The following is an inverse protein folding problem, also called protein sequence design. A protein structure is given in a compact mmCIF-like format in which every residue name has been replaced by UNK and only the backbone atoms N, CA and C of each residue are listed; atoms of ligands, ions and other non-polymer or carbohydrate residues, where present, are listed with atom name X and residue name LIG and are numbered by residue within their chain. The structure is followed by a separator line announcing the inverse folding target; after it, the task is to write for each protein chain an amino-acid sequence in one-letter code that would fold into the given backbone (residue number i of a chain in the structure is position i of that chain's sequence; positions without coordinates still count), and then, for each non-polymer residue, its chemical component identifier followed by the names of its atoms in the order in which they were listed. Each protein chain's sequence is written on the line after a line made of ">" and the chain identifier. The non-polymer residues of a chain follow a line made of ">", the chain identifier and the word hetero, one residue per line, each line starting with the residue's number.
data_IF_684954854368
#
_entry.id   IF_684954854368
#
_cell.length_a   1.000
_cell.length_b   1.000
_cell.length_c   1.000
_cell.angle_alpha   90.00
_cell.angle_beta   90.00
_cell.angle_gamma   90.00
#
_symmetry.space_group_name_H-M   'P 1'
#
loop_
_entity.id
_entity.type
_entity.pdbx_description
1 polymer ?
#
# COMPACT_ATOMS: atom_id res chain seq x y z
N UNK A 1 19.77 6.72 53.46
CA UNK A 1 19.49 5.83 52.36
C UNK A 1 19.12 6.73 51.21
N UNK A 2 17.78 7.32 51.10
CA UNK A 2 16.85 8.14 50.00
C UNK A 2 18.09 9.01 49.57
N UNK A 3 18.86 10.09 49.88
CA UNK A 3 19.49 11.18 49.21
C UNK A 3 20.60 10.90 48.38
N UNK A 4 21.18 9.68 48.89
CA UNK A 4 22.28 9.07 48.29
C UNK A 4 22.22 8.28 46.84
N UNK A 5 21.03 7.94 46.96
CA UNK A 5 20.30 7.46 45.56
C UNK A 5 19.64 8.69 44.47
N UNK A 6 19.53 9.94 45.01
CA UNK A 6 19.31 10.84 44.32
C UNK A 6 20.23 11.72 43.44
N UNK A 7 20.92 11.65 44.06
CA UNK A 7 22.55 12.54 43.61
C UNK A 7 23.30 11.53 42.90
N UNK A 8 22.94 10.19 43.12
CA UNK A 8 23.63 9.29 41.50
C UNK A 8 22.63 9.18 40.56
N UNK A 9 21.47 9.65 40.44
CA UNK A 9 20.37 9.82 39.32
C UNK A 9 20.78 10.95 38.66
N UNK A 10 21.22 12.40 39.84
CA UNK A 10 21.16 13.47 38.87
C UNK A 10 22.12 13.32 38.08
N UNK A 11 23.61 12.68 38.78
CA UNK A 11 24.54 12.51 38.17
C UNK A 11 24.74 12.50 36.37
N UNK A 12 24.00 10.64 36.88
CA UNK A 12 24.11 9.98 35.47
C UNK A 12 23.00 10.56 34.64
N UNK A 13 21.59 11.10 34.54
CA UNK A 13 20.86 12.38 33.73
C UNK A 13 21.61 13.47 33.46
N UNK A 14 22.62 13.70 34.04
CA UNK A 14 24.14 15.08 33.09
C UNK A 14 24.59 14.64 32.39
N UNK A 15 25.15 13.78 32.22
CA UNK A 15 26.02 12.91 31.64
C UNK A 15 25.94 11.87 30.16
N UNK A 16 24.09 11.68 30.78
CA UNK A 16 23.40 10.83 29.42
C UNK A 16 23.06 12.56 28.54
N UNK A 17 22.87 13.71 29.14
CA UNK A 17 22.69 14.27 28.08
C UNK A 17 23.92 15.08 27.52
N UNK A 18 24.78 15.40 28.07
CA UNK A 18 26.36 15.38 27.55
C UNK A 18 26.22 14.42 26.46
N UNK A 19 26.75 12.80 26.74
CA UNK A 19 27.01 11.72 25.46
C UNK A 19 25.73 12.44 24.54
N UNK A 20 24.33 12.27 24.72
CA UNK A 20 23.56 12.88 23.86
C UNK A 20 23.55 13.97 22.82
N UNK A 21 24.38 15.41 23.85
CA UNK A 21 25.17 16.16 22.76
C UNK A 21 26.20 16.05 21.83
N UNK A 22 26.72 15.31 22.54
CA UNK A 22 27.98 14.66 21.57
C UNK A 22 28.10 13.57 20.48
N UNK A 23 26.94 12.75 20.77
CA UNK A 23 26.11 11.95 19.59
C UNK A 23 25.54 13.07 18.62
N UNK A 24 25.12 13.87 19.08
CA UNK A 24 24.37 15.14 17.50
C UNK A 24 25.54 15.77 17.22
N UNK A 25 26.30 16.43 17.65
CA UNK A 25 27.31 17.10 17.12
C UNK A 25 28.01 16.16 16.16
N UNK A 26 28.63 15.01 16.90
CA UNK A 26 29.42 14.29 15.44
C UNK A 26 28.95 13.27 14.36
N UNK A 27 27.32 13.19 14.48
CA UNK A 27 26.48 12.31 13.21
C UNK A 27 25.77 12.89 12.96
N UNK A 28 25.29 14.44 13.59
CA UNK A 28 24.17 16.14 13.17
C UNK A 28 22.79 15.87 13.95
N UNK A 29 22.11 16.69 13.88
CA UNK A 29 20.68 16.80 14.59
C UNK A 29 20.18 16.03 14.27
N UNK A 30 19.17 15.43 15.41
CA UNK A 30 18.27 14.32 14.92
C UNK A 30 18.69 13.04 15.08
N UNK A 31 20.40 12.61 15.03
CA UNK A 31 20.96 11.40 14.94
C UNK A 31 20.23 10.39 16.02
N UNK A 32 20.27 11.39 16.94
CA UNK A 32 19.96 10.07 18.65
C UNK A 32 18.39 11.36 19.18
N UNK A 33 17.42 10.43 19.45
CA UNK A 33 16.08 11.28 20.00
C UNK A 33 15.15 10.44 21.22
N UNK A 34 14.51 10.59 21.98
CA UNK A 34 13.99 10.03 22.72
C UNK A 34 12.63 9.45 21.95
N UNK A 35 11.90 8.42 22.01
CA UNK A 35 11.04 8.33 21.09
C UNK A 35 9.59 9.28 21.50
N UNK A 36 9.39 9.43 22.13
CA UNK A 36 8.08 10.76 22.58
C UNK A 36 8.31 11.57 22.14
N UNK A 37 9.73 12.08 21.65
CA UNK A 37 10.11 13.36 21.13
C UNK A 37 10.22 13.53 19.56
N UNK A 38 9.88 11.92 19.04
CA UNK A 38 9.57 12.14 17.36
C UNK A 38 8.80 12.74 17.03
N UNK A 39 8.81 13.46 16.24
CA UNK A 39 7.22 14.34 15.85
C UNK A 39 6.78 13.19 14.50
N UNK A 40 7.08 12.42 14.08
CA UNK A 40 7.10 11.26 13.27
C UNK A 40 5.68 10.29 14.08
N UNK A 41 5.58 10.51 15.24
CA UNK A 41 4.52 9.83 16.15
C UNK A 41 2.62 9.88 15.48
N UNK A 42 2.60 10.53 14.76
CA UNK A 42 2.00 10.88 13.78
C UNK A 42 2.40 9.74 12.58
N UNK A 43 1.56 8.68 11.84
CA UNK A 43 2.25 8.30 10.50
C UNK A 43 1.39 8.58 9.56
N UNK A 44 2.03 9.88 8.78
CA UNK A 44 1.11 10.22 7.37
C UNK A 44 0.90 8.71 6.47
N UNK A 45 -0.07 8.98 5.53
CA UNK A 45 -0.52 8.15 4.85
C UNK A 45 -1.24 8.65 3.25
N UNK A 46 -0.72 7.87 2.65
CA UNK A 46 -1.21 7.98 1.46
C UNK A 46 -2.76 7.20 1.24
N UNK A 47 -4.27 7.26 0.85
CA UNK A 47 -5.19 6.91 0.71
C UNK A 47 -4.70 5.61 -0.49
N UNK A 48 -5.51 4.18 -0.28
CA UNK A 48 -5.44 3.36 -1.43
C UNK A 48 -6.31 3.22 -2.54
N UNK A 49 -7.04 4.10 -2.26
CA UNK A 49 -8.64 4.13 -2.87
C UNK A 49 -9.38 3.58 -2.34
N UNK A 50 -9.13 2.44 -1.55
CA UNK A 50 -10.29 2.09 -0.87
C UNK A 50 -10.29 2.21 0.75
N UNK A 51 -12.01 2.59 0.95
CA UNK A 51 -11.64 3.02 2.55
C UNK A 51 -11.93 1.73 3.66
N UNK A 52 -12.16 0.35 2.68
CA UNK A 52 -12.18 -0.48 3.95
C UNK A 52 -10.52 -1.44 3.60
N UNK A 53 -9.59 -1.16 2.97
CA UNK A 53 -8.61 -1.55 3.01
C UNK A 53 -7.99 0.05 3.53
N UNK A 54 -8.27 0.79 3.83
CA UNK A 54 -7.22 2.06 4.10
C UNK A 54 -7.95 1.61 5.53
N UNK A 55 -8.95 1.00 6.22
CA UNK A 55 -9.21 0.62 7.96
C UNK A 55 -8.71 -0.60 8.27
N UNK A 56 -8.20 -1.02 6.93
CA UNK A 56 -8.13 -2.25 7.51
C UNK A 56 -6.09 -2.52 7.83
N UNK A 57 -5.88 -1.43 6.81
CA UNK A 57 -4.07 -0.56 7.48
C UNK A 57 -4.18 -0.05 8.37
N UNK A 58 -5.23 0.35 9.67
CA UNK A 58 -4.96 0.73 11.18
C UNK A 58 -4.69 1.76 11.44
N UNK A 59 -4.02 2.66 9.95
CA UNK A 59 -3.64 4.00 9.83
C UNK A 59 -4.18 4.99 8.47
N UNK A 60 -5.64 4.42 8.20
CA UNK A 60 -5.97 4.54 7.21
C UNK A 60 -5.09 5.26 5.63
N UNK A 61 -4.20 4.36 5.16
CA UNK A 61 -3.43 4.68 4.86
C UNK A 61 -2.75 3.81 4.31
N UNK A 62 -1.78 3.80 2.83
CA UNK A 62 -0.32 3.64 2.61
C UNK A 62 0.70 4.47 3.83
N UNK A 63 1.38 3.98 4.75
CA UNK A 63 2.35 4.77 5.49
C UNK A 63 3.66 5.17 4.62
N UNK A 64 3.58 6.79 4.62
CA UNK A 64 4.64 7.56 3.90
C UNK A 64 5.96 6.99 4.52
N UNK A 65 7.31 7.16 3.33
CA UNK A 65 8.28 6.94 3.54
C UNK A 65 8.64 5.34 3.95
N UNK A 66 7.65 4.36 3.43
CA UNK A 66 8.01 2.94 3.45
C UNK A 66 7.53 2.11 2.35
N UNK A 67 8.22 1.54 2.36
CA UNK A 67 8.10 0.18 0.96
C UNK A 67 7.02 -0.51 1.31
N UNK A 68 5.75 -0.99 0.82
CA UNK A 68 4.77 -1.50 0.67
C UNK A 68 5.15 -2.62 -0.46
N UNK A 69 4.98 -3.80 -0.06
CA UNK A 69 4.44 -5.48 -1.14
C UNK A 69 3.14 -5.30 -1.55
N UNK A 70 3.09 -5.41 -2.82
CA UNK A 70 0.97 -5.72 -2.84
C UNK A 70 1.56 -7.21 -3.83
N UNK A 71 0.79 -8.44 -3.21
CA UNK A 71 1.40 -9.52 -4.05
C UNK A 71 0.07 -10.24 -4.27
N UNK A 72 -0.33 -11.80 -5.23
CA UNK A 72 -0.98 -12.20 -5.25
C UNK A 72 -0.66 -12.78 -6.53
N UNK A 73 -1.79 -13.84 -6.86
CA UNK A 73 -1.90 -14.64 -8.45
C UNK A 73 -2.27 -13.40 -9.55
N UNK A 74 -1.90 -13.69 -10.68
CA UNK A 74 -2.31 -13.06 -11.90
C UNK A 74 -3.35 -12.86 -12.17
N UNK A 75 -3.77 -11.34 -12.20
CA UNK A 75 -5.09 -10.93 -12.91
C UNK A 75 -5.95 -10.72 -11.23
N UNK A 76 -5.15 -10.18 -9.97
CA UNK A 76 -5.97 -10.20 -9.15
C UNK A 76 -6.43 -9.17 -8.81
N UNK A 77 -5.98 -7.86 -9.38
CA UNK A 77 -6.29 -6.31 -9.39
C UNK A 77 -4.86 -5.76 -8.50
N UNK A 78 -3.60 -6.53 -8.64
CA UNK A 78 -2.23 -5.67 -7.91
C UNK A 78 -2.11 -4.20 -8.12
N UNK A 79 -2.11 -4.17 -9.76
CA UNK A 79 -2.08 -3.27 -10.55
C UNK A 79 -3.13 -2.22 -10.57
N UNK A 80 -4.58 -2.57 -10.88
CA UNK A 80 -5.40 -1.74 -9.81
C UNK A 80 -5.21 -1.13 -9.24
N UNK A 81 -5.18 -1.61 -7.56
CA UNK A 81 -4.73 -1.06 -6.74
C UNK A 81 -3.91 0.05 -7.07
N UNK A 82 -2.50 -0.19 -7.29
CA UNK A 82 -1.44 0.60 -7.57
C UNK A 82 -1.64 1.67 -8.08
N UNK A 83 -2.39 1.75 -9.12
CA UNK A 83 -3.07 2.90 -9.96
C UNK A 83 -4.07 3.84 -9.02
N UNK A 84 -4.70 3.04 -8.64
CA UNK A 84 -5.99 4.03 -7.40
C UNK A 84 -5.27 4.58 -6.50
N UNK A 85 -4.25 3.98 -5.85
CA UNK A 85 -2.97 4.95 -4.86
C UNK A 85 -2.25 6.15 -5.26
N UNK A 86 -2.09 5.76 -6.82
CA UNK A 86 -1.42 6.53 -7.70
C UNK A 86 -2.26 8.08 -7.71
N UNK A 87 -3.47 7.79 -7.95
CA UNK A 87 -4.76 8.85 -8.47
C UNK A 87 -4.90 9.32 -6.99
N UNK A 88 -4.85 8.79 -5.76
CA UNK A 88 -5.27 9.77 -4.46
C UNK A 88 -4.32 10.34 -4.18
N UNK A 89 -2.43 10.11 -4.55
CA UNK A 89 -1.66 10.30 -4.03
C UNK A 89 -1.72 11.89 -5.42
N UNK A 90 -1.92 11.97 -6.14
CA UNK A 90 -2.27 13.20 -6.95
C UNK A 90 -2.98 14.05 -7.03
N UNK A 91 -4.61 13.15 -6.39
CA UNK A 91 -5.55 14.16 -6.20
C UNK A 91 -5.50 15.11 -4.63
N UNK A 92 -3.92 15.03 -3.98
CA UNK A 92 -3.40 15.70 -2.82
C UNK A 92 -2.80 16.16 -3.39
N UNK A 93 -2.21 16.58 -4.57
CA UNK A 93 -1.17 17.14 -5.14
C UNK A 93 0.25 16.39 -5.16
N UNK A 94 0.63 15.34 -4.86
CA UNK A 94 1.31 14.55 -4.59
C UNK A 94 1.89 14.41 -5.96
N UNK A 95 3.18 14.02 -5.81
CA UNK A 95 3.78 13.20 -7.64
C UNK A 95 4.00 11.97 -7.57
N UNK A 96 3.68 11.38 -8.67
CA UNK A 96 3.79 10.04 -9.09
C UNK A 96 5.03 9.37 -9.95
N UNK A 97 5.97 8.08 -9.58
CA UNK A 97 6.17 7.33 -10.47
C UNK A 97 5.75 5.81 -10.88
N UNK A 98 5.52 5.80 -11.74
CA UNK A 98 5.74 4.15 -12.02
C UNK A 98 6.27 3.76 -13.04
N UNK A 99 7.33 2.56 -12.58
CA UNK A 99 8.36 1.64 -13.31
C UNK A 99 7.77 0.46 -13.49
N UNK A 100 7.53 0.48 -15.10
CA UNK A 100 6.71 -0.75 -16.27
C UNK A 100 7.91 -1.59 -16.12
N UNK A 101 8.48 -2.48 -15.18
CA UNK A 101 8.96 -3.36 -16.18
C UNK A 101 8.65 -4.64 -16.73
N UNK A 102 7.48 -4.41 -16.71
CA UNK A 102 6.09 -5.21 -17.77
C UNK A 102 5.91 -4.82 -18.94
N UNK A 103 6.13 -3.61 -19.30
CA UNK A 103 6.02 -2.79 -20.63
C UNK A 103 4.63 -3.17 -20.66
N UNK A 104 3.54 -2.83 -19.45
CA UNK A 104 1.69 -3.39 -19.57
C UNK A 104 0.99 -2.45 -19.54
N UNK A 105 1.60 -1.40 -18.97
CA UNK A 105 0.39 -0.21 -18.93
C UNK A 105 -0.34 0.16 -20.09
N UNK A 106 -1.59 0.20 -19.35
CA UNK A 106 -2.88 0.66 -20.27
C UNK A 106 -2.99 1.79 -19.50
N UNK A 107 -2.80 3.20 -20.45
CA UNK A 107 -3.13 3.96 -20.22
C UNK A 107 -4.37 5.01 -19.95
N UNK A 108 -5.13 4.19 -20.87
CA UNK A 108 -6.81 4.35 -20.93
C UNK A 108 -7.55 4.04 -19.81
N UNK A 109 -6.85 2.73 -19.40
CA UNK A 109 -7.52 2.14 -17.98
C UNK A 109 -6.95 3.14 -17.08
N UNK A 110 -5.44 3.65 -16.49
CA UNK A 110 -5.13 4.43 -15.75
C UNK A 110 -6.29 5.96 -15.85
N UNK A 111 -6.27 6.45 -16.58
CA UNK A 111 -7.03 7.37 -16.90
C UNK A 111 -8.86 6.85 -16.14
N UNK A 112 -8.77 6.18 -16.29
CA UNK A 112 -10.63 5.53 -16.19
C UNK A 112 -10.31 5.40 -14.79
N UNK A 113 -9.48 4.87 -13.98
CA UNK A 113 -9.30 4.57 -12.40
C UNK A 113 -8.79 6.14 -12.00
N UNK A 114 -8.56 7.50 -12.43
CA UNK A 114 -8.72 8.58 -12.51
C UNK A 114 -7.46 9.15 -11.89
N UNK A 115 -6.32 8.63 -12.54
CA UNK A 115 -4.90 8.88 -12.78
C UNK A 115 -4.74 10.01 -13.50
N UNK A 116 -3.95 10.58 -13.00
CA UNK A 116 -4.02 12.02 -13.78
C UNK A 116 -2.20 11.49 -14.70
N UNK A 117 -2.51 10.79 -16.36
CA UNK A 117 -1.93 10.52 -17.54
C UNK A 117 -0.54 11.51 -17.61
N UNK A 118 -1.03 12.73 -17.89
CA UNK A 118 0.04 13.65 -18.24
C UNK A 118 1.38 14.22 -17.31
N UNK A 119 1.03 14.10 -15.75
CA UNK A 119 1.38 14.39 -14.74
C UNK A 119 2.01 12.78 -14.07
N UNK A 120 1.52 11.89 -14.76
CA UNK A 120 2.19 10.59 -14.23
C UNK A 120 4.04 10.56 -15.06
N UNK A 121 5.01 10.18 -14.10
CA UNK A 121 6.23 9.98 -14.36
C UNK A 121 5.91 8.28 -14.46
N UNK A 122 6.60 8.20 -15.90
CA UNK A 122 6.44 6.95 -16.55
C UNK A 122 8.11 6.26 -16.96
N UNK A 123 8.51 5.40 -16.19
CA UNK A 123 9.84 4.82 -16.95
C UNK A 123 9.79 3.39 -17.29
N UNK A 124 10.29 3.01 -18.50
CA UNK A 124 10.20 1.04 -18.86
C UNK A 124 11.47 1.34 -18.76
N UNK A 125 12.09 0.52 -17.57
CA UNK A 125 13.50 0.21 -17.69
C UNK A 125 13.62 -1.23 -18.73
N UNK A 126 15.17 -1.56 -19.42
CA UNK A 126 15.17 -2.47 -19.75
C UNK A 126 15.73 -3.97 -18.75
N UNK A 127 16.46 -3.29 -17.88
CA UNK A 127 16.72 -4.18 -16.87
C UNK A 127 16.69 -3.81 -15.28
N UNK A 128 16.43 -4.61 -14.23
CA UNK A 128 15.95 -4.89 -12.91
C UNK A 128 17.49 -3.82 -12.18
N UNK A 129 18.47 -3.87 -12.50
CA UNK A 129 19.73 -2.63 -12.15
C UNK A 129 18.94 -1.40 -12.53
N UNK A 130 18.96 -0.63 -13.81
CA UNK A 130 18.27 -0.03 -14.44
C UNK A 130 16.44 0.57 -13.73
N UNK A 131 15.73 -0.02 -13.25
CA UNK A 131 14.61 -0.22 -12.95
C UNK A 131 15.10 0.75 -11.07
N UNK A 132 15.57 -0.39 -10.68
CA UNK A 132 15.74 0.09 -9.55
C UNK A 132 16.89 1.47 -9.12
N UNK A 133 17.76 1.88 -9.92
CA UNK A 133 18.44 2.88 -9.56
C UNK A 133 17.62 4.09 -10.27
N UNK A 134 16.88 4.02 -10.96
CA UNK A 134 15.61 5.24 -11.23
C UNK A 134 15.01 4.65 -10.01
N UNK A 135 14.00 4.00 -9.39
CA UNK A 135 13.69 4.20 -8.22
C UNK A 135 14.86 4.98 -7.13
N UNK A 136 15.68 4.65 -6.60
CA UNK A 136 16.23 5.05 -5.99
C UNK A 136 16.52 6.95 -5.99
N UNK A 137 16.85 7.18 -7.36
CA UNK A 137 16.93 8.24 -7.65
C UNK A 137 15.94 9.32 -8.12
N UNK A 138 14.81 8.85 -7.79
CA UNK A 138 13.36 9.36 -8.13
C UNK A 138 13.42 9.51 -6.25
N UNK A 139 13.58 8.58 -5.44
CA UNK A 139 13.38 8.54 -4.27
C UNK A 139 14.24 9.84 -3.36
N UNK A 140 15.67 9.74 -4.00
CA UNK A 140 16.68 10.89 -3.35
C UNK A 140 16.77 12.51 -3.97
N UNK A 141 15.33 12.16 -4.72
CA UNK A 141 15.08 13.31 -5.16
C UNK A 141 13.89 14.36 -4.16
N UNK A 142 13.50 14.09 -3.36
CA UNK A 142 12.21 14.62 -2.49
C UNK A 142 11.72 15.03 -3.20
N UNK A 143 11.44 14.86 -4.14
CA UNK A 143 9.94 15.20 -5.08
C UNK A 143 9.13 14.43 -5.84
N UNK A 144 8.94 13.24 -4.85
CA UNK A 144 7.96 11.83 -5.68
C UNK A 144 7.27 11.35 -4.40
N UNK A 145 6.45 11.56 -4.12
CA UNK A 145 5.14 10.73 -2.81
C UNK A 145 5.08 9.24 -3.15
N UNK A 146 4.66 9.02 -4.29
CA UNK A 146 4.63 7.83 -4.71
C UNK A 146 5.43 7.22 -5.42
N UNK A 147 6.12 5.98 -5.50
CA UNK A 147 6.82 4.95 -6.96
C UNK A 147 6.13 3.47 -6.99
N UNK A 148 5.29 3.68 -7.86
CA UNK A 148 5.04 1.89 -8.38
C UNK A 148 6.29 1.19 -9.00
N UNK A 149 6.49 -0.11 -8.62
CA UNK A 149 7.38 -0.71 -9.16
C UNK A 149 6.28 -2.17 -10.20
N UNK A 150 6.12 -2.02 -11.43
CA UNK A 150 5.21 -3.17 -11.86
C UNK A 150 5.97 -4.44 -12.97
N UNK A 151 6.88 -5.24 -12.64
CA UNK A 151 6.65 -5.85 -11.42
C UNK A 151 8.01 -6.71 -10.91
N UNK A 152 8.33 -6.75 -9.77
CA UNK A 152 9.13 -7.36 -9.33
C UNK A 152 9.85 -8.90 -10.16
N UNK A 153 8.63 -9.21 -10.60
CA UNK A 153 9.04 -10.45 -11.31
C UNK A 153 9.79 -10.17 -12.58
N UNK A 154 9.13 -9.16 -13.22
CA UNK A 154 9.87 -8.88 -14.44
C UNK A 154 11.55 -8.17 -13.99
N UNK A 155 12.22 -7.79 -13.46
CA UNK A 155 13.39 -7.48 -12.90
C UNK A 155 13.69 -8.57 -12.90
N UNK A 156 14.90 -8.21 -14.32
CA UNK A 156 15.56 -9.46 -14.58
C UNK A 156 17.31 -8.79 -14.43
N UNK A 157 17.69 -9.24 -14.20
CA UNK A 157 19.51 -8.73 -13.70
C UNK A 157 19.83 -8.78 -15.10
N UNK A 158 20.92 -7.38 -15.78
CA UNK A 158 21.53 -7.07 -16.74
C UNK A 158 22.29 -8.52 -16.87
N UNK A 159 23.52 -9.37 -15.88
CA UNK A 159 23.95 -10.40 -16.83
C UNK A 159 23.05 -11.74 -17.04
N UNK A 160 21.68 -11.16 -16.92
CA UNK A 160 20.76 -12.78 -17.11
C UNK A 160 20.43 -12.05 -18.61
N UNK A 161 20.95 -10.97 -18.79
CA UNK A 161 19.84 -10.17 -20.16
C UNK A 161 21.25 -10.64 -20.99
N UNK A 162 22.30 -10.27 -20.92
CA UNK A 162 23.43 -10.19 -21.50
C UNK A 162 24.20 -11.81 -22.19
N UNK A 163 23.44 -12.27 -21.03
CA UNK A 163 23.94 -14.62 -21.05
C UNK A 163 23.36 -14.97 -22.14
N UNK A 164 23.64 -16.00 -22.01
CA UNK A 164 23.08 -17.20 -23.10
C UNK A 164 21.72 -18.06 -22.66
N UNK A 165 20.75 -18.44 -23.55
CA UNK A 165 19.30 -18.96 -23.15
C UNK A 165 19.75 -20.08 -21.81
N UNK A 166 20.90 -20.85 -22.51
CA UNK A 166 21.43 -22.17 -21.67
C UNK A 166 22.26 -21.94 -20.39
N UNK A 167 22.37 -20.65 -19.47
CA UNK A 167 23.03 -20.57 -18.80
C UNK A 167 22.16 -20.21 -17.35
N UNK A 168 22.48 -20.91 -16.21
CA UNK A 168 21.49 -21.11 -15.56
C UNK A 168 22.11 -19.84 -14.07
N UNK A 169 21.40 -19.55 -14.24
CA UNK A 169 21.36 -18.13 -13.52
C UNK A 169 20.67 -17.59 -12.06
N UNK A 170 20.57 -19.16 -11.18
CA UNK A 170 20.11 -19.03 -10.15
C UNK A 170 20.49 -18.02 -9.22
N UNK A 171 19.51 -17.13 -8.83
CA UNK A 171 19.46 -16.23 -7.21
C UNK A 171 20.11 -15.23 -7.85
N UNK A 172 20.26 -14.49 -8.66
CA UNK A 172 20.80 -13.25 -9.09
C UNK A 172 19.42 -12.11 -9.09
N UNK A 173 18.50 -12.67 -9.34
CA UNK A 173 17.51 -11.36 -9.10
C UNK A 173 17.31 -11.52 -7.57
N UNK A 174 17.25 -12.35 -6.45
CA UNK A 174 17.30 -11.82 -5.41
C UNK A 174 18.57 -11.63 -4.70
N UNK A 175 19.94 -11.75 -5.36
CA UNK A 175 21.00 -10.91 -4.89
C UNK A 175 20.74 -9.47 -5.05
N UNK A 176 20.02 -9.21 -6.15
CA UNK A 176 19.74 -7.71 -7.17
C UNK A 176 18.50 -6.90 -5.97
N UNK A 177 17.96 -7.32 -5.86
CA UNK A 177 16.27 -7.15 -4.60
C UNK A 177 17.51 -6.98 -3.25
N UNK A 178 17.75 -7.21 -2.88
CA UNK A 178 18.49 -7.64 -1.24
C UNK A 178 19.85 -6.38 -1.70
N UNK A 179 20.16 -5.82 -2.45
CA UNK A 179 21.31 -4.51 -2.35
C UNK A 179 20.63 -3.65 -2.63
N UNK A 180 19.41 -3.62 -3.28
CA UNK A 180 18.63 -2.47 -3.52
C UNK A 180 17.75 -2.33 -2.74
N UNK A 181 17.26 -2.98 -1.98
CA UNK A 181 15.93 -2.62 -0.75
C UNK A 181 17.43 -2.52 0.08
N UNK A 182 18.64 -2.56 0.54
CA UNK A 182 19.53 -1.88 1.73
C UNK A 182 19.51 -0.95 1.18
N UNK A 183 20.17 -0.43 0.05
CA UNK A 183 20.12 1.30 -0.35
C UNK A 183 18.70 1.66 -0.10
N UNK A 184 18.04 1.74 -0.37
CA UNK A 184 16.43 2.33 -0.71
C UNK A 184 16.40 2.14 0.44
N UNK A 185 16.26 1.08 1.26
CA UNK A 185 15.93 1.42 2.93
C UNK A 185 16.40 2.31 3.63
N UNK A 186 17.61 2.77 3.91
CA UNK A 186 18.27 4.01 3.72
C UNK A 186 18.55 5.59 3.16
N UNK A 187 17.26 5.39 2.12
CA UNK A 187 17.31 6.91 1.46
C UNK A 187 15.38 7.25 2.42
N UNK A 188 14.98 5.70 2.13
CA UNK A 188 13.90 6.73 2.28
C UNK A 188 13.37 6.92 4.40
N UNK A 189 14.40 6.28 4.38
CA UNK A 189 14.22 6.98 6.05
C UNK A 189 14.37 8.78 5.94
N UNK A 190 14.72 9.03 5.33
CA UNK A 190 14.93 10.68 4.99
C UNK A 190 14.15 11.06 4.02
N UNK A 191 13.06 10.79 3.86
CA UNK A 191 11.89 11.13 2.62
C UNK A 191 10.81 11.00 2.72
N UNK A 192 9.54 11.23 2.33
CA UNK A 192 8.18 10.74 2.63
C UNK A 192 7.63 9.82 1.51
N UNK A 193 8.92 9.91 0.41
CA UNK A 193 8.08 8.67 -0.51
C UNK A 193 8.04 7.50 -0.14
N UNK A 194 6.85 7.24 -0.77
CA UNK A 194 6.17 5.64 -0.49
C UNK A 194 6.79 4.63 -1.99
N UNK A 195 7.20 3.77 -2.09
CA UNK A 195 7.25 2.56 -2.77
C UNK A 195 6.71 1.45 -2.90
N UNK A 196 5.80 1.15 -3.89
CA UNK A 196 4.79 0.08 -4.15
C UNK A 196 5.50 -1.05 -4.87
N UNK A 197 6.02 -2.18 -4.44
CA UNK A 197 6.40 -3.33 -5.16
C UNK A 197 5.30 -4.02 -5.20
N UNK A 198 5.10 -3.78 -6.53
CA UNK A 198 4.22 -5.42 -6.92
C UNK A 198 4.82 -6.65 -7.27
N UNK A 199 4.16 -7.70 -6.87
CA UNK A 199 4.74 -9.31 -6.71
C UNK A 199 4.01 -10.15 -7.38
N UNK A 200 4.07 -11.48 -8.01
CA UNK A 200 3.54 -12.47 -8.39
C UNK A 200 4.16 -13.66 -7.45
N UNK A 201 2.56 -14.42 -7.27
CA UNK A 201 3.31 -15.64 -6.49
C UNK A 201 3.56 -16.77 -7.55
N UNK A 202 4.44 -17.61 -7.33
CA UNK A 202 5.17 -18.76 -7.41
C UNK A 202 5.18 -19.87 -6.60
N UNK A 203 5.06 -21.52 -7.35
CA UNK A 203 5.22 -22.71 -6.59
C UNK A 203 6.13 -22.70 -6.56
N UNK A 204 7.20 -23.24 -5.20
CA UNK A 204 8.02 -23.83 -4.86
C UNK A 204 8.02 -25.20 -5.09
N UNK A 205 8.64 -26.23 -6.46
CA UNK A 205 8.56 -27.47 -6.28
C UNK A 205 9.15 -27.91 -5.08
N UNK A 206 8.62 -29.71 -4.95
CA UNK A 206 9.26 -30.35 -4.05
C UNK A 206 8.81 -29.84 -2.56
N UNK A 207 7.33 -28.88 -2.23
CA UNK A 207 7.34 -28.79 -0.98
C UNK A 207 5.60 -29.68 -0.70
N UNK A 208 5.85 -30.63 -0.24
CA UNK A 208 4.79 -31.74 -0.13
C UNK A 208 3.96 -31.11 1.66
N UNK A 209 4.29 -30.15 2.45
CA UNK A 209 3.48 -30.22 3.28
C UNK A 209 3.93 -28.21 3.43
N UNK A 210 2.70 -27.87 4.11
CA UNK A 210 2.49 -26.62 3.76
C UNK A 210 2.67 -25.60 2.35
N UNK A 211 2.55 -24.27 3.02
CA UNK A 211 2.28 -23.81 1.49
C UNK A 211 3.48 -23.29 0.94
N UNK A 212 3.53 -23.75 -0.11
CA UNK A 212 4.23 -24.19 -1.66
C UNK A 212 4.12 -22.42 -1.80
N UNK A 213 3.89 -21.36 -2.05
CA UNK A 213 2.93 -20.24 -2.36
C UNK A 213 4.54 -19.73 -2.15
N UNK A 214 5.19 -18.51 -3.05
CA UNK A 214 6.58 -18.02 -2.43
C UNK A 214 6.14 -16.48 -3.53
N UNK A 215 6.93 -15.27 -3.07
CA UNK A 215 6.71 -14.35 -4.01
C UNK A 215 8.33 -14.43 -4.73
N UNK A 216 8.65 -13.62 -5.57
CA UNK A 216 9.89 -13.49 -6.57
C UNK A 216 10.28 -12.98 -6.02
N UNK A 217 11.96 -12.35 -6.52
CA UNK A 217 12.51 -11.64 -6.00
C UNK A 217 13.28 -12.34 -4.64
N UNK A 218 12.94 -13.20 -4.01
CA UNK A 218 14.13 -13.73 -2.90
C UNK A 218 13.23 -13.16 -1.62
N UNK A 219 14.04 -13.10 -0.35
CA UNK A 219 13.40 -12.83 1.31
C UNK A 219 13.37 -11.31 1.33
N UNK A 220 14.33 -10.73 0.95
CA UNK A 220 14.43 -9.61 0.86
C UNK A 220 13.10 -8.74 1.23
N UNK A 221 12.05 -8.50 0.03
CA UNK A 221 11.12 -7.72 -0.08
C UNK A 221 10.49 -8.12 1.55
N UNK A 222 10.07 -8.97 1.86
CA UNK A 222 9.31 -9.75 2.82
C UNK A 222 10.06 -9.36 4.68
N UNK A 223 11.41 -8.79 4.72
CA UNK A 223 12.05 -8.17 5.80
C UNK A 223 11.67 -6.52 5.57
N UNK A 224 12.37 -5.86 4.36
CA UNK A 224 12.09 -4.60 4.06
C UNK A 224 10.94 -4.24 4.39
N UNK A 225 9.89 -4.93 3.73
CA UNK A 225 8.39 -4.17 3.23
C UNK A 225 8.06 -3.71 4.81
N UNK A 226 7.40 -2.45 5.23
CA UNK A 226 6.67 -1.94 6.45
C UNK A 226 4.99 -2.79 6.38
N UNK A 227 4.49 -2.72 5.15
CA UNK A 227 2.95 -3.69 4.69
C UNK A 227 3.78 -4.49 3.61
N UNK A 228 2.55 -5.21 3.49
CA UNK A 228 2.46 -6.38 2.96
C UNK A 228 1.05 -6.69 2.49
N UNK A 229 0.54 -6.90 1.53
CA UNK A 229 -0.77 -7.16 1.25
C UNK A 229 -0.87 -8.02 0.00
N UNK A 230 -1.59 -9.09 0.65
CA UNK A 230 -2.27 -10.45 -0.38
C UNK A 230 -3.56 -9.91 -1.18
N UNK A 231 -3.51 -10.05 -2.46
CA UNK A 231 -5.08 -9.74 -3.38
C UNK A 231 -4.93 -11.21 -3.55
N UNK A 232 -6.34 -11.55 -3.71
CA UNK A 232 -6.88 -13.02 -4.58
C UNK A 232 -8.29 -12.64 -4.91
N UNK A 233 -8.78 -12.88 -6.07
CA UNK A 233 -10.00 -13.13 -6.58
C UNK A 233 -10.63 -13.67 -5.74
N UNK A 234 -11.58 -13.43 -5.45
CA UNK A 234 -12.59 -14.30 -4.70
C UNK A 234 -13.76 -15.10 -5.72
N UNK A 235 -14.67 -13.99 -6.37
CA UNK A 235 -15.58 -14.29 -7.17
C UNK A 235 -16.04 -13.84 -8.57
N UNK A 236 -16.73 -13.98 -9.43
CA UNK A 236 -17.02 -12.78 -10.50
C UNK A 236 -17.98 -12.17 -10.45
N UNK A 237 -18.19 -11.06 -10.60
CA UNK A 237 -19.31 -10.36 -10.29
C UNK A 237 -20.54 -10.27 -11.50
N UNK A 238 -21.62 -10.45 -11.56
CA UNK A 238 -22.61 -11.06 -12.85
C UNK A 238 -23.49 -9.71 -13.09
N UNK A 239 -23.90 -9.35 -14.34
CA UNK A 239 -24.83 -8.51 -14.65
C UNK A 239 -25.56 -9.13 -15.40
N UNK A 240 -26.85 -10.08 -15.27
CA UNK A 240 -27.09 -10.27 -16.06
C UNK A 240 -26.35 -12.51 -16.21
N UNK A 241 -26.02 -12.38 -17.51
CA UNK A 241 -25.41 -13.80 -18.14
C UNK A 241 -23.82 -13.06 -18.53
N UNK A 242 -23.70 -11.46 -18.20
CA UNK A 242 -21.73 -11.02 -18.52
C UNK A 242 -21.02 -10.65 -16.89
N UNK A 243 -20.17 -10.86 -17.22
CA UNK A 243 -19.09 -11.28 -16.08
C UNK A 243 -18.60 -8.98 -16.03
N UNK A 244 -18.94 -8.45 -14.78
CA UNK A 244 -18.69 -7.17 -15.27
C UNK A 244 -17.44 -6.92 -14.15
N UNK A 245 -17.28 -7.84 -13.38
CA UNK A 245 -16.22 -7.69 -12.24
C UNK A 245 -15.49 -8.62 -11.40
N UNK A 246 -14.51 -8.61 -10.64
CA UNK A 246 -14.73 -9.69 -9.35
C UNK A 246 -14.92 -9.25 -8.35
N UNK A 247 -15.17 -9.86 -7.55
CA UNK A 247 -14.86 -9.66 -5.98
C UNK A 247 -13.57 -10.29 -5.52
N UNK A 248 -12.98 -9.44 -4.89
CA UNK A 248 -11.59 -9.55 -4.48
C UNK A 248 -11.32 -9.23 -2.87
N UNK A 249 -10.31 -10.29 -2.23
CA UNK A 249 -10.06 -10.88 -1.01
C UNK A 249 -9.03 -9.74 -0.99
N UNK A 250 -8.89 -8.96 -0.23
CA UNK A 250 -7.12 -8.26 0.53
C UNK A 250 -6.81 -8.97 1.83
N UNK A 251 -5.99 -9.23 1.89
CA UNK A 251 -5.30 -9.71 3.07
C UNK A 251 -3.87 -8.72 3.82
N UNK A 252 -4.27 -8.33 4.32
CA UNK A 252 -2.81 -7.52 5.61
C UNK A 252 -1.97 -8.30 6.12
N UNK A 253 -0.94 -9.40 5.28
CA UNK A 253 -0.09 -10.33 5.96
C UNK A 253 0.95 -9.90 6.72
N UNK A 254 1.40 -8.54 6.77
CA UNK A 254 2.42 -7.88 7.71
C UNK A 254 2.28 -6.73 7.63
N UNK A 255 2.10 -5.79 8.70
CA UNK A 255 1.68 -4.32 9.15
C UNK A 255 2.85 -4.01 10.22
N UNK A 256 3.37 -3.05 9.83
CA UNK A 256 4.31 -2.48 11.35
C UNK A 256 4.35 -1.15 11.64
N UNK A 257 2.77 -0.55 11.21
CA UNK A 257 2.46 0.73 12.04
C UNK A 257 1.26 0.61 12.49
N UNK A 258 0.49 -0.79 12.49
CA UNK A 258 -0.68 -1.46 12.89
C UNK A 258 -1.09 -2.78 13.10
N UNK A 259 -1.80 -3.26 13.81
CA UNK A 259 -2.07 -4.69 13.85
C UNK A 259 -2.17 -5.36 12.82
N UNK A 260 -1.18 -6.37 12.56
CA UNK A 260 -1.35 -7.59 11.04
C UNK A 260 -2.79 -8.28 10.70
N UNK A 261 -3.11 -8.93 9.59
CA UNK A 261 -3.80 -9.98 9.45
C UNK A 261 -5.70 -9.60 9.66
N UNK A 262 -5.75 -8.25 8.94
CA UNK A 262 -6.51 -7.90 8.67
C UNK A 262 -7.13 -8.20 7.27
N UNK A 263 -8.29 -8.48 7.12
CA UNK A 263 -8.75 -9.10 5.83
C UNK A 263 -9.98 -8.04 5.35
N UNK A 264 -10.30 -7.57 4.39
CA UNK A 264 -11.16 -7.30 3.30
C UNK A 264 -11.41 -7.65 2.41
N UNK A 265 -13.05 -7.32 1.69
CA UNK A 265 -13.46 -7.76 0.41
C UNK A 265 -13.91 -6.51 -0.54
N UNK A 266 -13.29 -6.63 -1.37
CA UNK A 266 -13.79 -5.12 -2.45
C UNK A 266 -14.06 -6.13 -3.92
N UNK A 267 -14.90 -5.16 -4.60
CA UNK A 267 -15.23 -5.54 -6.07
C UNK A 267 -14.77 -4.61 -6.83
N UNK A 268 -13.84 -5.36 -7.89
CA UNK A 268 -13.09 -4.50 -8.82
C UNK A 268 -14.27 -4.51 -10.18
N UNK A 269 -14.52 -3.66 -10.52
CA UNK A 269 -15.39 -3.28 -11.78
C UNK A 269 -14.78 -3.15 -12.84
N UNK A 270 -14.81 -3.81 -13.90
CA UNK A 270 -13.89 -4.04 -15.10
C UNK A 270 -14.29 -2.59 -15.65
N UNK A 271 -13.14 -2.05 -16.40
CA UNK A 271 -13.00 -0.47 -17.12
C UNK A 271 -13.28 0.53 -15.72
N UNK A 272 -13.65 0.76 -14.94
CA UNK A 272 -13.80 1.14 -13.58
C UNK A 272 -13.07 1.10 -12.02
N UNK A 273 -12.35 -0.29 -12.09
CA UNK A 273 -11.58 -0.43 -10.77
C UNK A 273 -12.45 -0.34 -9.76
N UNK A 274 -11.74 -0.24 -8.71
CA UNK A 274 -12.57 -0.77 -7.21
C UNK A 274 -14.07 -0.05 -7.23
N UNK A 275 -14.84 -0.23 -6.96
CA UNK A 275 -16.37 0.04 -6.66
C UNK A 275 -16.62 1.10 -5.19
N UNK A 276 -15.96 2.21 -5.18
CA UNK A 276 -16.08 2.97 -4.67
C UNK A 276 -17.81 2.71 -3.56
N UNK A 277 -18.60 2.96 -4.41
CA UNK A 277 -19.98 3.09 -4.41
C UNK A 277 -20.68 1.51 -3.08
N UNK A 278 -19.87 0.85 -4.06
CA UNK A 278 -20.22 -0.99 -3.05
C UNK A 278 -19.56 -0.97 -1.87
N UNK A 279 -18.34 0.02 -1.88
CA UNK A 279 -17.45 -0.35 -0.28
C UNK A 279 -18.60 0.65 0.83
N UNK A 280 -18.89 1.94 0.16
CA UNK A 280 -19.80 2.76 0.90
C UNK A 280 -21.10 2.19 1.36
N UNK A 281 -21.53 1.44 0.55
CA UNK A 281 -23.14 0.75 0.68
C UNK A 281 -22.62 -0.39 1.90
N UNK A 282 -21.66 -0.89 1.77
CA UNK A 282 -21.33 -2.05 3.16
C UNK A 282 -20.82 -1.71 3.96
N UNK A 283 -19.91 -0.56 3.60
CA UNK A 283 -19.32 0.21 5.44
C UNK A 283 -20.51 0.48 6.17
N UNK A 284 -21.78 1.07 5.36
CA UNK A 284 -22.67 1.95 5.90
C UNK A 284 -23.40 0.80 6.55
N UNK A 285 -24.22 -0.58 6.29
CA UNK A 285 -24.84 -1.16 6.75
C UNK A 285 -24.18 -1.90 7.82
N UNK A 286 -22.99 -2.57 8.09
CA UNK A 286 -21.58 -2.70 8.91
C UNK A 286 -22.41 -1.13 9.91
N UNK A 287 -22.05 0.10 10.08
CA UNK A 287 -22.37 0.84 11.06
C UNK A 287 -23.61 1.32 11.07
N UNK A 288 -24.29 0.57 10.64
CA UNK A 288 -26.11 0.77 10.69
C UNK A 288 -26.71 2.19 10.26
N UNK A 289 -25.73 2.87 9.33
CA UNK A 289 -26.01 4.24 8.44
C UNK A 289 -27.38 3.59 7.61
N UNK A 290 -26.81 2.76 6.78
CA UNK A 290 -28.51 2.09 6.17
C UNK A 290 -28.84 0.73 6.52
N UNK A 291 -29.95 0.73 6.69
CA UNK A 291 -30.64 -0.64 7.11
C UNK A 291 -30.50 -1.44 6.20
N UNK A 292 -30.31 -2.71 6.85
CA UNK A 292 -30.73 -4.07 5.07
C UNK A 292 -31.33 -4.71 6.26
N UNK A 293 -32.60 -5.50 5.47
CA UNK A 293 -33.69 -6.19 5.99
C UNK A 293 -34.17 -6.84 4.77
N UNK A 294 -33.41 -8.22 4.81
CA UNK A 294 -33.76 -9.44 4.00
C UNK A 294 -32.65 -8.41 2.71
N UNK A 295 -33.14 -8.64 1.55
CA UNK A 295 -33.23 -7.93 0.20
C UNK A 295 -33.04 -6.73 0.04
N UNK A 296 -34.38 -5.92 1.15
CA UNK A 296 -34.47 -4.32 1.03
C UNK A 296 -33.10 -3.97 1.91
N UNK A 297 -32.58 -2.47 1.17
CA UNK A 297 -31.97 -1.64 1.93
C UNK A 297 -32.50 -0.21 1.92
N UNK A 298 -32.71 0.10 3.17
CA UNK A 298 -33.36 1.62 3.61
C UNK A 298 -32.59 2.54 3.84
N UNK A 299 -32.85 3.86 3.89
CA UNK A 299 -31.81 5.05 4.26
C UNK A 299 -32.86 6.25 5.04
N UNK A 300 -33.44 6.21 6.41
CA UNK A 300 -33.81 7.04 6.84
C UNK A 300 -35.00 6.24 6.98
N UNK A 301 -35.60 5.53 6.93
CA UNK A 301 -36.75 4.51 7.27
C UNK A 301 -37.03 4.83 5.20
N UNK A 302 -36.91 5.46 4.42
CA UNK A 302 -36.83 5.32 3.16
C UNK A 302 -36.23 3.96 2.23
N UNK A 303 -37.11 3.36 1.20
CA UNK A 303 -36.45 2.21 0.57
C UNK A 303 -35.63 2.67 -0.92
N UNK A 304 -34.05 2.90 -0.73
CA UNK A 304 -33.09 2.98 -1.19
C UNK A 304 -32.63 2.14 -2.74
N UNK A 305 -33.49 0.43 -2.30
CA UNK A 305 -33.02 -0.45 -3.73
C UNK A 305 -33.56 -2.19 -2.77
N UNK A 306 -34.33 -2.99 -3.66
CA UNK A 306 -34.14 -4.01 -3.55
C UNK A 306 -32.69 -4.82 -4.03
N UNK A 307 -32.07 -5.48 -3.46
CA UNK A 307 -31.14 -5.93 -3.78
C UNK A 307 -29.78 -5.04 -3.55
N UNK A 308 -28.20 -5.48 -3.84
CA UNK A 308 -27.57 -4.77 -3.83
C UNK A 308 -27.03 -3.70 -4.97
N UNK A 309 -27.25 -4.21 -6.20
CA UNK A 309 -26.76 -3.69 -7.24
C UNK A 309 -27.81 -2.46 -7.49
N UNK A 310 -29.38 -2.39 -6.73
CA UNK A 310 -30.15 -1.52 -7.14
C UNK A 310 -29.93 0.25 -5.41
N UNK A 311 -29.40 -1.37 -4.83
CA UNK A 311 -28.82 0.31 -3.59
C UNK A 311 -27.68 0.94 -4.49
N UNK A 312 -26.48 0.14 -4.93
CA UNK A 312 -25.10 0.86 -5.36
C UNK A 312 -26.10 2.09 -6.54
N UNK A 313 -26.86 1.59 -7.15
CA UNK A 313 -27.72 2.68 -8.33
C UNK A 313 -28.13 3.64 -7.42
N UNK A 314 -28.97 3.28 -6.69
CA UNK A 314 -29.39 4.86 -6.14
C UNK A 314 -28.28 5.22 -5.62
N UNK A 315 -27.03 5.28 -4.97
CA UNK A 315 -26.25 6.01 -4.30
C UNK A 315 -25.07 6.96 -5.87
N UNK A 316 -25.56 6.15 -6.88
CA UNK A 316 -25.06 6.65 -7.77
C UNK A 316 -25.30 8.02 -8.44
N UNK A 317 -26.66 7.71 -8.29
CA UNK A 317 -27.91 9.09 -8.74
C UNK A 317 -27.51 10.22 -7.68
N UNK A 318 -27.40 9.76 -6.17
CA UNK A 318 -27.38 10.74 -5.10
C UNK A 318 -26.58 10.89 -4.58
N UNK A 319 -25.56 11.56 -5.19
CA UNK A 319 -24.04 11.67 -5.20
C UNK A 319 -23.42 12.55 -3.73
N UNK A 320 -24.89 13.21 -3.08
CA UNK A 320 -24.81 14.34 -1.49
C UNK A 320 -24.98 13.31 -0.74
N UNK A 321 -25.70 12.36 -0.59
CA UNK A 321 -25.86 11.00 -0.14
C UNK A 321 -24.52 10.22 0.26
N UNK A 322 -24.23 9.68 -1.46
CA UNK A 322 -22.76 9.17 -0.71
C UNK A 322 -21.63 9.65 -0.40
N UNK A 323 -21.41 11.15 -0.65
CA UNK A 323 -20.65 11.84 -0.22
C UNK A 323 -20.25 12.00 1.45
N UNK A 324 -21.95 12.30 2.17
CA UNK A 324 -22.08 12.17 3.32
C UNK A 324 -21.80 10.90 4.31
N UNK A 325 -22.30 9.99 3.44
CA UNK A 325 -21.87 8.64 3.70
C UNK A 325 -20.49 8.24 3.97
N UNK A 326 -19.96 8.68 3.25
CA UNK A 326 -18.30 8.63 2.68
C UNK A 326 -17.37 9.20 3.99
N UNK A 327 -18.14 10.56 4.25
CA UNK A 327 -17.39 11.72 5.06
C UNK A 327 -17.65 10.99 6.58
N UNK A 328 -18.79 10.58 6.95
CA UNK A 328 -19.51 9.40 8.39
C UNK A 328 -18.18 8.18 8.61
N UNK A 329 -18.55 7.56 7.35
CA UNK A 329 -17.49 6.57 7.55
C UNK A 329 -16.09 6.71 7.50
N UNK A 330 -15.33 7.41 7.11
CA UNK A 330 -14.10 8.16 7.54
C UNK A 330 -13.90 8.69 8.98
N UNK A 331 -15.01 9.66 9.27
CA UNK A 331 -14.84 10.34 10.69
C UNK A 331 -14.53 9.14 11.76
N UNK A 332 -15.40 8.00 11.35
CA UNK A 332 -15.49 6.38 12.43
C UNK A 332 -14.55 5.66 12.57
N UNK A 333 -13.21 6.11 11.37
CA UNK A 333 -12.43 5.14 11.06
C UNK A 333 -11.10 6.23 11.74
N UNK A 334 -11.31 7.44 12.29
CA UNK A 334 -10.09 8.24 12.88
C UNK A 334 -9.52 7.19 14.03
N UNK A 335 -8.76 7.32 14.68
CA UNK A 335 -8.60 6.88 16.45
C UNK A 335 -8.76 8.08 17.08
N UNK A 336 -9.35 7.44 18.63
CA UNK A 336 -10.24 8.50 19.04
C UNK A 336 -8.90 8.73 19.82
N UNK A 337 -8.56 10.16 19.55
CA UNK A 337 -7.36 10.97 20.06
C UNK A 337 -7.90 10.72 21.88
N UNK A 338 -7.09 10.09 22.64
CA UNK A 338 -7.07 10.18 24.02
C UNK A 338 -7.03 11.13 24.55
N UNK A 339 -7.76 12.40 25.19
CA UNK A 339 -7.65 13.70 25.79
C UNK A 339 -6.69 13.18 26.56
#
# INVERSE_FOLDING_TARGET
>A
MAKANNTKNENNDKNLEQVLAEIEKQFGKGSIMKLGENPHMNVEVTSSGSITLDAALGVNGFPKGRIIEIFGPESSGKTTFALHAIAEAQKKGGRAAFIDAEHAIDPVYAKALGVDIDELILSQPDSGEQALEIAETLVRSGAIDLIVVDSVAALVPQVELDGEMSDSQMGLQARLMSKALRKLSGVMNKTDCTIIFINQLREKIGVMFGNPETTTGGRALKFYSSVRIEIRRAGAIKQGTEIVGNETNIKVVKNKVAPPFKSVTVDIIYGEGISKTGEILDAAVERDLIEKSGAWYAYNGEKIGQGRENAKTYLKDHPDLMDMLEKTIKDSLKPIEEE
#
